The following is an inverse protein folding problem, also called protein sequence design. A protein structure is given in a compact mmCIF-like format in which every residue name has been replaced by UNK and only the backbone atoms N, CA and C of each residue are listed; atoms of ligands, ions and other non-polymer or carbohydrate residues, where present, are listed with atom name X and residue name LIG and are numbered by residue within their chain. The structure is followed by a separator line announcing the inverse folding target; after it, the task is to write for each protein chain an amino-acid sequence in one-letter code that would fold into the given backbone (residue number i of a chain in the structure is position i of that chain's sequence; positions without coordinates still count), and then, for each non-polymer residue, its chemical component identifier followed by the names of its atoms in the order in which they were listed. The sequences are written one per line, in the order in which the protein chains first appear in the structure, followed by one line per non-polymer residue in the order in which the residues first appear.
data_IF_878473810872
#
_entry.id   IF_878473810872
#
_cell.length_a   1.000
_cell.length_b   1.000
_cell.length_c   1.000
_cell.angle_alpha   90.00
_cell.angle_beta   90.00
_cell.angle_gamma   90.00
#
_symmetry.space_group_name_H-M   'P 1'
#
loop_
_entity.id
_entity.type
_entity.pdbx_description
1 polymer ?
#
# COMPACT_ATOMS: atom_id res chain seq x y z
N UNK A 1 -4.12 18.41 -31.07
CA UNK A 1 -2.83 17.19 -30.93
C UNK A 1 -2.38 18.40 -29.37
N UNK A 2 -2.58 17.60 -28.48
CA UNK A 2 -1.46 18.28 -27.28
C UNK A 2 -0.91 17.10 -26.68
N UNK A 3 0.28 16.51 -26.36
CA UNK A 3 1.09 15.44 -26.24
C UNK A 3 1.42 15.85 -24.79
N UNK A 4 0.86 15.31 -23.83
CA UNK A 4 0.93 15.66 -22.48
C UNK A 4 2.43 15.08 -22.44
N UNK A 5 3.53 16.18 -22.32
CA UNK A 5 4.70 15.37 -21.45
C UNK A 5 4.51 15.26 -20.09
N UNK A 6 4.01 13.96 -19.66
CA UNK A 6 4.56 13.59 -18.71
C UNK A 6 6.31 13.33 -18.73
N UNK A 7 6.47 13.45 -16.54
CA UNK A 7 7.77 13.47 -16.51
C UNK A 7 8.81 12.37 -17.35
N UNK A 8 9.41 12.37 -17.80
CA UNK A 8 10.64 11.76 -18.55
C UNK A 8 11.35 11.44 -16.43
N UNK A 9 10.82 10.54 -16.39
CA UNK A 9 11.76 9.63 -15.16
C UNK A 9 11.58 8.34 -15.36
N UNK A 10 12.11 6.97 -14.93
CA UNK A 10 11.93 6.41 -15.00
C UNK A 10 11.68 5.49 -13.90
N UNK A 11 9.80 6.09 -14.06
CA UNK A 11 8.67 5.71 -13.33
C UNK A 11 8.63 4.24 -13.75
N UNK A 12 9.01 3.67 -12.74
CA UNK A 12 8.37 2.03 -12.76
C UNK A 12 6.94 2.19 -12.28
N UNK A 13 6.31 0.99 -13.32
CA UNK A 13 4.89 1.04 -13.41
C UNK A 13 4.20 1.07 -11.89
N UNK A 14 3.05 1.28 -11.35
CA UNK A 14 2.43 0.86 -10.25
C UNK A 14 2.18 -0.42 -10.00
N UNK A 15 1.67 -0.92 -11.10
CA UNK A 15 1.68 -2.86 -10.82
C UNK A 15 2.75 -3.20 -10.24
N UNK A 16 3.98 -2.74 -10.77
CA UNK A 16 4.86 -3.92 -10.65
C UNK A 16 5.48 -3.24 -8.97
N UNK A 17 4.76 -2.55 -8.17
CA UNK A 17 4.94 -2.50 -7.03
C UNK A 17 4.01 -2.96 -6.16
N UNK A 18 2.60 -3.17 -6.85
CA UNK A 18 1.57 -3.93 -6.14
C UNK A 18 1.99 -5.67 -6.36
N UNK A 19 2.90 -6.14 -7.24
CA UNK A 19 2.82 -7.24 -7.29
C UNK A 19 4.21 -7.94 -6.40
N UNK A 20 5.22 -6.82 -6.16
CA UNK A 20 6.27 -6.60 -5.55
C UNK A 20 5.66 -6.77 -3.63
N UNK A 21 4.42 -5.91 -3.79
CA UNK A 21 4.32 -6.32 -2.48
C UNK A 21 3.72 -7.78 -2.12
N UNK A 22 3.22 -7.64 -3.44
CA UNK A 22 2.17 -9.24 -2.98
C UNK A 22 3.19 -10.43 -2.97
N UNK A 23 4.13 -10.15 -3.55
CA UNK A 23 4.93 -11.09 -3.32
C UNK A 23 6.04 -11.05 -2.32
N UNK A 24 6.02 -9.55 -0.95
CA UNK A 24 6.54 -9.73 -0.28
C UNK A 24 5.57 -10.23 0.87
N UNK A 25 4.66 -10.29 0.61
CA UNK A 25 3.65 -10.76 1.61
C UNK A 25 3.15 -12.05 1.52
N UNK A 26 3.41 -12.77 0.33
CA UNK A 26 3.47 -14.16 0.61
C UNK A 26 5.15 -14.60 0.73
N UNK A 27 6.11 -13.97 0.83
CA UNK A 27 7.54 -14.37 1.18
C UNK A 27 7.15 -14.40 2.91
N UNK A 28 6.44 -13.61 3.68
CA UNK A 28 6.43 -13.86 5.09
C UNK A 28 5.81 -15.37 5.51
N UNK A 29 4.65 -15.44 4.70
CA UNK A 29 4.02 -16.70 5.05
C UNK A 29 5.01 -17.65 4.89
N UNK A 30 5.39 -17.88 3.44
CA UNK A 30 6.46 -19.18 2.97
C UNK A 30 7.24 -19.36 3.36
N UNK A 31 7.96 -18.16 3.66
CA UNK A 31 9.60 -18.27 4.38
C UNK A 31 9.69 -17.97 6.34
N UNK A 32 10.12 -19.28 6.48
CA UNK A 32 10.60 -19.61 8.08
C UNK A 32 12.16 -19.55 8.02
N UNK A 33 13.13 -19.84 7.02
CA UNK A 33 14.24 -19.25 7.56
C UNK A 33 14.71 -18.02 7.63
N UNK A 34 15.45 -17.93 8.45
CA UNK A 34 16.22 -16.58 8.50
C UNK A 34 17.49 -16.04 7.49
N UNK A 35 18.08 -17.22 6.97
CA UNK A 35 18.75 -16.72 5.89
C UNK A 35 18.01 -16.68 4.48
N UNK A 36 16.83 -16.88 4.12
CA UNK A 36 16.00 -16.65 3.14
C UNK A 36 15.28 -15.17 3.11
N UNK A 37 15.21 -14.91 4.42
CA UNK A 37 14.73 -13.70 4.75
C UNK A 37 15.57 -12.42 4.73
N UNK A 38 17.33 -12.80 5.14
CA UNK A 38 18.12 -12.05 4.59
C UNK A 38 18.29 -11.88 2.84
N UNK A 39 18.14 -12.98 2.56
CA UNK A 39 18.23 -13.29 0.87
C UNK A 39 17.47 -11.81 0.53
N UNK A 40 16.14 -12.08 0.92
CA UNK A 40 15.09 -11.10 0.10
C UNK A 40 14.68 -10.06 0.71
N UNK A 41 15.52 -9.41 1.90
CA UNK A 41 16.49 -8.10 2.16
C UNK A 41 16.79 -7.79 1.37
N UNK A 42 18.44 -8.16 1.25
CA UNK A 42 18.97 -7.72 0.29
C UNK A 42 18.91 -7.69 -1.60
N UNK A 43 17.98 -8.65 -2.04
CA UNK A 43 17.06 -8.23 -2.91
C UNK A 43 15.90 -6.71 -2.86
N UNK A 44 15.47 -7.44 -1.77
CA UNK A 44 14.86 -5.91 -1.63
C UNK A 44 15.16 -4.58 -1.83
N UNK A 45 16.23 -4.19 -1.51
CA UNK A 45 17.36 -3.01 -1.51
C UNK A 45 18.10 -3.07 -2.90
N UNK A 46 18.44 -4.25 -3.36
CA UNK A 46 18.90 -4.12 -4.98
C UNK A 46 17.58 -3.19 -6.10
N UNK A 47 16.64 -3.74 -5.35
CA UNK A 47 15.63 -3.65 -6.44
C UNK A 47 14.88 -1.35 -5.86
N UNK A 48 15.38 -1.43 -4.92
CA UNK A 48 15.32 0.21 -4.32
C UNK A 48 16.59 0.98 -5.15
N UNK A 49 17.73 -0.24 -5.25
CA UNK A 49 18.85 0.96 -5.59
C UNK A 49 18.43 1.29 -7.52
N UNK A 50 18.31 -0.33 -8.22
CA UNK A 50 17.81 0.12 -9.72
C UNK A 50 16.76 0.23 -9.66
N UNK A 51 15.89 0.85 -8.79
CA UNK A 51 14.50 2.06 -8.96
C UNK A 51 14.86 3.00 -8.66
N UNK A 52 15.82 3.97 -8.58
CA UNK A 52 16.98 5.21 -8.03
C UNK A 52 16.06 5.87 -7.04
N UNK A 53 15.75 4.85 -5.92
CA UNK A 53 15.51 5.17 -4.75
C UNK A 53 16.28 5.38 -3.35
N UNK A 54 17.34 5.47 -3.70
CA UNK A 54 18.74 5.09 -2.69
C UNK A 54 18.95 5.85 -1.75
N UNK A 55 18.25 7.19 -1.43
CA UNK A 55 18.18 8.06 -0.80
C UNK A 55 17.00 7.16 0.95
N UNK A 56 15.96 6.03 0.55
CA UNK A 56 15.57 5.82 1.72
C UNK A 56 16.68 3.82 2.13
N UNK A 57 17.35 3.74 1.08
CA UNK A 57 18.00 2.30 1.75
C UNK A 57 18.70 2.57 2.88
N UNK A 58 19.36 3.73 3.43
CA UNK A 58 19.76 3.82 4.90
C UNK A 58 18.65 3.43 5.99
N UNK A 59 17.47 4.51 5.55
CA UNK A 59 16.71 3.84 6.88
C UNK A 59 16.20 2.78 6.62
N UNK A 60 16.11 1.88 6.00
CA UNK A 60 15.34 0.39 5.84
C UNK A 60 16.48 -0.23 6.36
N UNK A 61 17.48 -0.25 6.19
CA UNK A 61 18.94 -0.75 6.61
C UNK A 61 18.99 -0.21 8.25
N UNK A 62 19.00 0.84 8.58
CA UNK A 62 19.08 1.06 10.22
C UNK A 62 17.78 0.27 10.81
N UNK A 63 16.60 0.26 10.06
CA UNK A 63 15.32 -0.25 11.09
C UNK A 63 15.30 -1.98 10.96
N UNK A 64 15.52 -2.37 10.26
CA UNK A 64 16.23 -3.75 9.78
C UNK A 64 17.28 -4.38 10.54
N UNK A 65 18.69 -3.60 10.99
CA UNK A 65 19.59 -3.81 12.42
C UNK A 65 18.94 -3.30 13.59
N UNK A 66 18.14 -2.13 13.67
CA UNK A 66 17.44 -2.20 14.97
C UNK A 66 16.04 -3.25 15.69
N UNK A 67 16.10 -4.19 14.35
CA UNK A 67 14.81 -4.95 14.67
C UNK A 67 15.79 -6.73 15.13
N UNK A 68 16.71 -6.23 14.31
CA UNK A 68 17.70 -7.74 15.06
C UNK A 68 18.35 -7.28 16.13
N UNK A 69 18.61 -6.14 15.99
CA UNK A 69 19.12 -5.93 17.70
C UNK A 69 18.27 -6.52 18.52
N UNK A 70 16.70 -6.21 18.47
CA UNK A 70 15.76 -6.13 19.42
C UNK A 70 15.66 -7.81 19.57
N UNK A 71 15.68 -8.75 18.51
CA UNK A 71 15.85 -10.58 18.26
C UNK A 71 17.31 -10.78 18.96
N UNK A 72 18.18 -10.35 18.69
CA UNK A 72 18.95 -10.77 19.77
C UNK A 72 18.95 -10.42 21.30
N UNK A 73 18.81 -8.97 21.69
CA UNK A 73 17.99 -8.65 22.95
C UNK A 73 17.39 -10.04 23.60
N UNK A 74 16.11 -10.06 22.92
CA UNK A 74 15.09 -10.55 22.92
C UNK A 74 15.35 -12.16 23.53
N UNK A 75 16.22 -12.90 22.30
CA UNK A 75 17.25 -14.06 22.83
C UNK A 75 18.17 -13.83 24.25
N UNK A 76 19.13 -13.07 24.23
CA UNK A 76 19.61 -12.97 25.65
C UNK A 76 18.65 -13.28 26.93
N UNK A 77 17.57 -12.61 26.98
CA UNK A 77 16.43 -12.24 28.12
C UNK A 77 15.96 -13.88 28.05
N UNK A 78 16.11 -14.81 27.14
CA UNK A 78 15.46 -16.26 27.13
C UNK A 78 15.83 -17.02 28.75
N UNK A 79 17.02 -16.69 28.68
CA UNK A 79 18.23 -17.22 30.11
C UNK A 79 17.48 -17.28 31.44
N UNK A 80 16.33 -16.58 31.81
CA UNK A 80 16.09 -16.07 33.13
C UNK A 80 14.55 -17.03 32.80
N UNK A 81 14.29 -17.14 33.91
CA UNK A 81 12.88 -17.70 34.20
C UNK A 81 11.36 -16.81 34.14
N UNK A 82 12.22 -15.71 35.15
CA UNK A 82 11.40 -14.39 35.54
C UNK A 82 10.96 -13.09 33.70
N UNK A 83 12.20 -12.85 33.24
CA UNK A 83 11.77 -12.37 32.23
C UNK A 83 11.84 -13.02 30.81
N UNK A 84 11.74 -14.70 30.76
CA UNK A 84 11.48 -15.25 29.74
C UNK A 84 10.55 -15.31 28.79
N UNK A 85 8.96 -14.44 29.56
CA UNK A 85 7.62 -14.17 28.57
C UNK A 85 8.47 -13.44 27.86
N UNK A 86 8.98 -11.65 28.21
CA UNK A 86 9.03 -10.56 27.85
C UNK A 86 10.20 -11.29 26.57
N UNK A 87 11.07 -11.45 26.94
CA UNK A 87 12.04 -12.25 26.01
C UNK A 87 11.71 -13.16 24.39
N UNK A 88 10.29 -13.73 24.85
CA UNK A 88 9.53 -14.31 24.08
C UNK A 88 8.74 -13.38 23.12
N UNK A 89 8.06 -13.06 23.47
CA UNK A 89 7.23 -11.47 23.18
C UNK A 89 8.15 -10.48 22.44
N UNK A 90 9.17 -10.14 22.45
CA UNK A 90 10.39 -8.98 21.74
C UNK A 90 11.23 -9.92 20.80
N UNK A 91 11.56 -10.98 21.16
CA UNK A 91 11.85 -11.98 19.69
C UNK A 91 11.21 -12.04 18.43
N UNK A 92 9.74 -12.21 19.02
CA UNK A 92 8.80 -12.86 17.93
C UNK A 92 8.29 -11.21 17.78
N UNK A 93 8.16 -10.06 17.98
CA UNK A 93 8.11 -9.23 17.36
C UNK A 93 9.36 -8.37 16.38
N UNK A 94 10.46 -8.92 17.12
CA UNK A 94 11.74 -8.47 15.75
C UNK A 94 11.60 -9.09 14.91
N UNK A 95 11.46 -10.58 15.15
CA UNK A 95 11.50 -11.70 13.39
C UNK A 95 10.76 -11.05 13.00
N UNK A 96 9.30 -10.76 13.79
CA UNK A 96 8.07 -10.38 12.38
C UNK A 96 8.06 -9.27 11.73
N UNK A 97 8.61 -8.04 12.49
CA UNK A 97 9.10 -6.96 12.61
C UNK A 97 9.99 -6.95 11.03
N UNK A 98 10.54 -7.92 11.51
CA UNK A 98 11.95 -7.94 10.22
C UNK A 98 10.95 -8.30 9.15
N UNK A 99 10.40 -9.27 8.98
CA UNK A 99 9.57 -9.79 7.77
C UNK A 99 9.20 -8.38 6.56
N UNK A 100 8.14 -7.98 8.09
CA UNK A 100 7.09 -7.07 7.69
C UNK A 100 7.74 -5.45 6.82
N UNK A 101 9.35 -5.43 7.32
CA UNK A 101 9.73 -4.55 6.16
C UNK A 101 9.59 -4.22 4.85
N UNK A 102 9.85 -5.52 4.38
CA UNK A 102 9.99 -5.92 2.79
C UNK A 102 8.69 -5.54 2.28
N UNK A 103 7.15 -5.99 2.23
CA UNK A 103 6.28 -5.46 1.68
C UNK A 103 5.93 -4.07 2.63
N UNK A 104 6.07 -3.45 3.62
CA UNK A 104 6.06 -1.74 3.69
C UNK A 104 7.24 -1.08 2.82
N UNK A 105 7.86 -1.77 2.64
CA UNK A 105 9.11 -0.83 2.04
C UNK A 105 8.35 -0.43 0.33
N UNK A 106 7.71 -1.78 0.40
CA UNK A 106 7.13 -1.61 -1.43
C UNK A 106 5.72 -0.80 -1.36
N UNK A 107 4.90 -0.81 -0.19
CA UNK A 107 3.69 -0.23 0.00
C UNK A 107 3.40 1.09 -0.17
N UNK A 108 5.35 1.91 1.26
CA UNK A 108 5.17 3.05 0.71
C UNK A 108 6.09 3.46 -0.39
N UNK A 109 6.41 3.33 -1.42
CA UNK A 109 6.36 3.47 -2.69
C UNK A 109 5.09 3.51 -3.42
N UNK A 110 4.23 2.47 -3.61
CA UNK A 110 2.86 2.49 -3.98
C UNK A 110 2.27 3.38 -3.15
N UNK A 111 2.32 3.88 -2.42
CA UNK A 111 1.29 5.17 -1.49
C UNK A 111 1.82 6.13 -1.68
N UNK A 112 3.44 6.65 -2.92
CA UNK A 112 3.79 7.81 -2.87
C UNK A 112 3.55 8.24 -4.18
N UNK A 113 2.58 7.09 -5.00
CA UNK A 113 2.39 7.10 -6.76
C UNK A 113 0.87 7.45 -7.14
N UNK A 114 1.02 8.70 -8.00
CA UNK A 114 0.07 9.60 -8.10
C UNK A 114 -0.72 8.25 -8.01
N UNK A 115 -2.30 8.92 -7.25
CA UNK A 115 -3.60 8.10 -7.78
C UNK A 115 -4.50 8.00 -8.96
N UNK A 116 -4.03 8.76 -10.22
CA UNK A 116 -4.04 8.50 -11.53
C UNK A 116 -3.18 7.72 -12.24
N UNK A 117 -1.89 7.31 -11.96
CA UNK A 117 -0.92 6.04 -12.45
C UNK A 117 -1.74 4.58 -11.87
N UNK A 118 -1.98 5.04 -10.14
CA UNK A 118 -2.50 3.51 -9.84
C UNK A 118 -4.06 3.05 -10.53
N UNK A 119 -4.96 4.25 -10.77
CA UNK A 119 -6.00 4.30 -11.66
C UNK A 119 -5.84 3.50 -12.81
N UNK A 120 -4.73 3.80 -13.85
CA UNK A 120 -4.65 3.38 -14.75
C UNK A 120 -3.74 1.73 -14.55
N UNK A 121 -2.93 1.48 -13.74
CA UNK A 121 -2.73 0.12 -12.72
C UNK A 121 -3.72 -0.86 -13.09
N UNK A 122 -4.67 -0.08 -11.84
CA UNK A 122 -6.03 -1.70 -11.87
C UNK A 122 -6.58 -1.51 -12.70
N UNK A 123 -6.91 -0.40 -13.52
CA UNK A 123 -8.07 -0.59 -14.78
C UNK A 123 -6.95 -1.16 -15.79
N UNK A 124 -6.34 -1.56 -16.08
CA UNK A 124 -5.81 -2.94 -16.76
C UNK A 124 -6.16 -4.35 -16.63
N UNK A 125 -5.78 -4.39 -14.83
CA UNK A 125 -5.98 -5.40 -14.30
C UNK A 125 -6.74 -6.32 -14.87
N UNK A 126 -7.07 -7.86 -15.35
CA UNK A 126 -8.60 -8.03 -16.10
C UNK A 126 -9.67 -7.91 -14.91
N UNK A 127 -9.90 -6.56 -14.36
CA UNK A 127 -11.24 -6.35 -14.03
C UNK A 127 -12.41 -6.35 -14.99
N UNK A 128 -13.87 -6.47 -14.79
CA UNK A 128 -14.59 -6.33 -15.46
C UNK A 128 -14.63 -4.38 -15.71
N UNK A 129 -15.06 -4.41 -17.28
CA UNK A 129 -15.25 -2.71 -17.15
C UNK A 129 -15.94 -2.03 -16.48
N UNK A 130 -16.49 -2.65 -15.70
CA UNK A 130 -17.60 -1.53 -15.01
C UNK A 130 -17.11 -1.37 -13.52
N UNK A 131 -16.14 -2.71 -13.05
CA UNK A 131 -15.16 -2.14 -11.86
C UNK A 131 -14.13 -1.32 -12.06
N UNK A 132 -13.89 -1.43 -12.97
CA UNK A 132 -12.52 -0.65 -13.64
C UNK A 132 -12.89 1.29 -13.37
N UNK A 133 -13.93 1.72 -14.21
CA UNK A 133 -14.83 2.50 -14.31
C UNK A 133 -15.15 2.89 -12.66
N UNK A 134 -15.53 2.09 -11.79
CA UNK A 134 -15.82 2.13 -10.22
C UNK A 134 -14.61 2.50 -9.47
N UNK A 135 -14.10 1.74 -9.72
CA UNK A 135 -12.71 1.74 -8.74
C UNK A 135 -12.05 3.30 -9.25
N UNK A 136 -11.45 3.42 -10.80
CA UNK A 136 -10.99 4.92 -11.19
C UNK A 136 -11.65 6.61 -10.78
N UNK A 137 -13.20 6.32 -10.36
CA UNK A 137 -13.96 7.28 -9.86
C UNK A 137 -13.63 6.66 -8.43
N UNK A 138 -13.80 5.84 -7.60
CA UNK A 138 -13.71 5.91 -6.02
C UNK A 138 -12.08 6.55 -5.77
N UNK A 139 -11.06 6.69 -6.88
CA UNK A 139 -9.68 6.79 -6.12
C UNK A 139 -9.60 8.46 -6.52
N UNK A 140 -10.13 8.78 -7.48
CA UNK A 140 -10.60 10.57 -7.75
C UNK A 140 -11.38 11.04 -6.82
N UNK A 141 -12.42 10.55 -6.36
CA UNK A 141 -13.35 11.20 -5.18
C UNK A 141 -12.70 11.05 -4.15
N UNK A 142 -11.60 9.85 -3.29
CA UNK A 142 -10.94 9.99 -2.55
C UNK A 142 -10.71 10.84 -1.51
N UNK A 143 -9.72 12.46 -2.49
CA UNK A 143 -9.08 13.14 -1.97
C UNK A 143 -10.42 14.35 -1.98
N UNK A 144 -10.72 14.24 -2.36
CA UNK A 144 -12.28 15.44 -2.33
C UNK A 144 -13.01 15.06 -1.02
N UNK A 145 -13.21 13.65 -1.03
CA UNK A 145 -14.24 13.04 0.46
C UNK A 145 -13.56 13.70 1.71
N UNK A 146 -11.67 13.13 1.78
CA UNK A 146 -11.01 13.82 2.90
C UNK A 146 -11.34 15.46 2.77
N UNK A 147 -11.50 16.06 1.88
CA UNK A 147 -11.31 17.45 1.97
C UNK A 147 -13.03 17.88 2.52
N UNK A 148 -14.19 17.43 1.88
CA UNK A 148 -15.12 17.66 2.16
C UNK A 148 -15.51 17.02 3.94
N UNK A 149 -14.70 15.95 3.98
CA UNK A 149 -14.71 15.47 5.69
C UNK A 149 -14.24 16.81 6.66
N UNK A 150 -12.98 17.39 6.25
CA UNK A 150 -12.35 17.76 6.86
C UNK A 150 -13.08 19.44 6.47
N UNK A 151 -13.35 19.95 5.93
CA UNK A 151 -14.47 21.10 5.82
C UNK A 151 -15.80 20.74 6.57
N UNK A 152 -16.44 19.50 7.14
CA UNK A 152 -17.24 19.56 7.80
C UNK A 152 -16.73 19.55 9.38
N UNK A 153 -15.98 18.86 9.23
CA UNK A 153 -14.84 18.29 10.83
C UNK A 153 -15.05 19.94 11.40
N UNK A 154 -14.62 20.66 10.48
CA UNK A 154 -13.66 22.30 11.16
C UNK A 154 -15.25 22.91 11.27
N UNK A 155 -15.75 23.26 10.96
CA UNK A 155 -17.47 23.72 10.98
C UNK A 155 -18.12 22.91 12.26
N UNK A 156 -17.72 21.79 12.44
CA UNK A 156 -18.42 21.39 13.77
C UNK A 156 -17.92 21.91 15.04
N UNK A 157 -16.38 22.18 14.63
CA UNK A 157 -15.42 22.10 15.63
C UNK A 157 -15.47 24.28 16.00
N UNK A 158 -15.64 25.00 14.54
CA UNK A 158 -16.20 26.19 14.77
C UNK A 158 -17.74 26.26 16.12
N UNK A 159 -18.32 25.07 16.09
CA UNK A 159 -19.58 24.89 16.43
C UNK A 159 -19.18 24.07 18.47
N UNK A 160 -18.03 23.88 18.62
CA UNK A 160 -18.18 23.89 19.92
C UNK A 160 -18.38 22.41 19.86
N UNK A 161 -18.53 21.83 19.23
CA UNK A 161 -18.49 20.00 19.12
C UNK A 161 -17.50 19.73 18.56
N UNK A 162 -16.44 18.93 19.62
CA UNK A 162 -15.70 18.13 19.78
C UNK A 162 -14.01 18.55 19.55
N UNK A 163 -13.45 19.65 20.69
CA UNK A 163 -12.59 20.07 20.66
C UNK A 163 -11.58 18.87 21.25
N UNK A 164 -11.86 17.83 21.62
CA UNK A 164 -10.76 16.81 22.29
C UNK A 164 -11.48 15.76 22.14
N UNK A 165 -9.90 14.87 21.89
CA UNK A 165 -10.34 13.40 21.65
C UNK A 165 -11.12 13.07 22.71
N UNK A 166 -10.64 12.61 23.63
CA UNK A 166 -11.66 12.58 25.15
C UNK A 166 -13.10 12.64 25.28
N UNK A 167 -13.60 13.72 24.99
CA UNK A 167 -14.74 14.71 24.89
C UNK A 167 -15.70 14.08 23.07
N UNK A 168 -14.96 13.44 21.89
CA UNK A 168 -15.29 13.04 21.15
C UNK A 168 -15.74 11.70 21.53
N UNK A 169 -14.92 10.77 21.95
CA UNK A 169 -14.86 9.47 22.70
C UNK A 169 -16.16 9.21 23.31
N UNK A 170 -16.49 10.52 24.41
CA UNK A 170 -17.62 10.21 25.83
C UNK A 170 -18.74 10.66 24.87
N UNK A 171 -18.99 11.68 23.69
CA UNK A 171 -20.09 11.78 22.65
C UNK A 171 -19.73 11.21 21.29
N UNK A 172 -19.88 10.20 21.24
CA UNK A 172 -19.52 9.21 20.42
C UNK A 172 -20.57 8.96 19.42
N UNK A 173 -21.87 8.85 20.08
CA UNK A 173 -23.21 8.88 19.03
C UNK A 173 -23.73 10.35 18.48
N UNK A 174 -23.37 11.50 19.59
CA UNK A 174 -23.51 13.11 18.69
C UNK A 174 -22.54 13.11 17.87
N UNK A 175 -21.17 12.65 17.71
CA UNK A 175 -20.39 12.81 16.91
C UNK A 175 -20.85 12.14 15.33
N UNK A 176 -21.35 10.74 15.25
CA UNK A 176 -21.54 10.21 14.18
C UNK A 176 -22.83 10.71 13.61
N UNK A 177 -23.22 11.37 14.23
CA UNK A 177 -25.22 11.76 13.86
C UNK A 177 -24.62 13.51 13.06
N UNK A 178 -23.81 13.98 13.60
CA UNK A 178 -23.25 15.70 13.34
C UNK A 178 -22.15 15.54 12.02
N UNK A 179 -21.36 14.45 12.22
CA UNK A 179 -20.40 14.79 10.80
C UNK A 179 -20.86 12.88 9.43
N UNK A 180 -21.22 12.16 10.60
CA UNK A 180 -21.78 11.01 9.32
C UNK A 180 -22.50 11.24 8.57
N UNK A 181 -23.94 11.70 9.31
CA UNK A 181 -24.98 12.46 8.37
C UNK A 181 -25.03 12.89 7.12
N UNK A 182 -24.76 14.26 7.86
CA UNK A 182 -24.41 15.06 6.54
C UNK A 182 -23.33 15.00 5.29
N UNK A 183 -21.94 14.49 5.61
CA UNK A 183 -21.47 13.40 4.93
C UNK A 183 -21.71 12.58 4.06
N UNK A 184 -22.50 11.71 4.50
CA UNK A 184 -23.32 10.33 3.85
C UNK A 184 -24.42 11.21 2.57
N UNK A 185 -25.63 11.83 2.94
CA UNK A 185 -26.21 13.09 2.39
C UNK A 185 -25.56 13.59 1.18
N UNK A 186 -24.18 14.14 1.55
CA UNK A 186 -23.82 14.34 0.32
C UNK A 186 -22.68 13.99 -0.50
N UNK A 187 -22.70 12.41 -0.06
CA UNK A 187 -22.19 11.79 -0.99
C UNK A 187 -22.95 10.27 -2.08
N UNK A 188 -24.21 10.72 -1.38
CA UNK A 188 -25.58 10.65 -2.27
C UNK A 188 -25.65 11.50 -3.33
N UNK A 189 -25.96 12.56 -3.11
CA UNK A 189 -26.09 13.33 -4.73
C UNK A 189 -24.95 13.61 -5.07
N UNK A 190 -23.73 13.26 -4.65
CA UNK A 190 -22.85 13.29 -5.57
C UNK A 190 -22.84 12.04 -6.39
N UNK A 191 -23.47 10.80 -6.16
CA UNK A 191 -23.15 9.55 -6.59
C UNK A 191 -24.24 9.60 -7.52
N UNK A 192 -25.19 10.63 -7.47
CA UNK A 192 -26.55 10.38 -8.35
C UNK A 192 -25.96 11.26 -10.03
N UNK A 193 -25.77 12.57 -9.19
CA UNK A 193 -25.08 13.78 -10.10
C UNK A 193 -24.12 12.77 -11.63
N UNK A 194 -23.35 11.73 -10.39
CA UNK A 194 -21.90 11.04 -11.17
C UNK A 194 -22.55 10.03 -12.12
N UNK A 195 -23.82 9.58 -11.59
CA UNK A 195 -24.73 8.26 -12.40
C UNK A 195 -25.19 8.94 -13.71
N UNK A 196 -26.15 10.04 -13.16
CA UNK A 196 -26.59 10.68 -14.09
C UNK A 196 -25.43 11.35 -15.59
N UNK A 197 -24.56 11.87 -14.90
CA UNK A 197 -23.43 12.40 -16.00
C UNK A 197 -22.82 10.87 -16.86
N UNK A 198 -22.63 9.86 -16.67
CA UNK A 198 -22.33 8.72 -16.68
C UNK A 198 -22.93 7.90 -17.58
N UNK A 199 -24.35 8.26 -17.51
CA UNK A 199 -25.23 8.00 -18.32
C UNK A 199 -25.50 8.96 -19.46
N UNK A 200 -25.47 10.10 -19.65
CA UNK A 200 -25.32 11.37 -20.70
C UNK A 200 -24.18 11.04 -21.22
N UNK A 201 -22.90 10.73 -20.91
CA UNK A 201 -21.75 10.72 -21.51
C UNK A 201 -21.91 9.03 -22.33
N UNK A 202 -22.88 8.00 -21.80
CA UNK A 202 -22.70 6.81 -22.68
C UNK A 202 -21.71 5.85 -22.06
N UNK A 203 -21.22 5.98 -21.00
CA UNK A 203 -19.80 5.16 -20.28
C UNK A 203 -20.98 3.59 -20.47
N UNK A 204 -21.59 3.25 -20.25
CA UNK A 204 -21.91 1.74 -20.28
C UNK A 204 -22.52 1.23 -21.63
N UNK A 205 -22.49 1.99 -22.60
CA UNK A 205 -22.33 1.45 -24.28
C UNK A 205 -20.78 0.44 -24.20
N UNK A 206 -21.44 -0.71 -25.30
CA UNK A 206 -20.49 -1.21 -25.42
C UNK A 206 -19.33 -1.12 -26.57
N UNK A 207 -19.04 0.10 -26.78
CA UNK A 207 -18.02 0.36 -27.70
C UNK A 207 -16.73 0.09 -27.30
N UNK A 208 -15.42 0.29 -27.53
CA UNK A 208 -13.86 -0.19 -27.62
C UNK A 208 -13.84 1.38 -26.98
N UNK A 209 -13.48 1.34 -25.40
CA UNK A 209 -13.10 2.50 -24.79
C UNK A 209 -11.69 2.62 -24.99
N UNK A 210 -11.45 3.80 -25.56
CA UNK A 210 -10.03 4.42 -25.57
C UNK A 210 -9.72 4.97 -24.04
N UNK A 211 -8.44 4.49 -23.82
CA UNK A 211 -7.57 5.30 -22.66
C UNK A 211 -6.47 6.22 -22.87
N UNK A 212 -7.15 7.87 -22.45
CA UNK A 212 -6.51 8.69 -22.63
C UNK A 212 -5.45 8.98 -21.86
N UNK A 213 -4.71 7.78 -20.71
CA UNK A 213 -3.03 7.62 -20.06
C UNK A 213 -2.62 6.89 -20.53
N UNK A 214 -1.52 6.88 -21.58
CA UNK A 214 -1.14 5.30 -21.49
C UNK A 214 0.09 5.30 -20.36
N UNK A 215 -0.30 3.93 -19.80
CA UNK A 215 0.12 2.93 -19.14
C UNK A 215 0.51 1.28 -19.86
N UNK A 216 2.21 1.96 -20.23
CA UNK A 216 2.97 0.94 -20.71
C UNK A 216 3.45 0.33 -19.94
N UNK A 217 3.38 -0.74 -19.78
CA UNK A 217 4.17 -1.69 -19.19
C UNK A 217 5.19 -2.10 -19.51
N UNK A 218 6.82 -1.80 -19.42
CA UNK A 218 7.31 -1.31 -19.94
C UNK A 218 8.93 -3.05 -19.69
N UNK A 219 9.21 -3.34 -20.77
CA UNK A 219 10.02 -4.85 -20.49
C UNK A 219 10.81 -4.71 -19.01
N UNK A 220 11.32 -3.01 -18.43
CA UNK A 220 12.03 -3.16 -17.14
C UNK A 220 10.93 -3.86 -16.63
N UNK A 221 9.92 -3.24 -16.05
CA UNK A 221 8.58 -3.96 -15.16
C UNK A 221 8.20 -5.61 -15.30
N UNK A 222 8.44 -5.66 -16.22
CA UNK A 222 8.50 -7.23 -16.49
C UNK A 222 9.40 -8.00 -15.44
N UNK A 223 10.88 -7.72 -16.13
CA UNK A 223 12.20 -8.00 -15.51
C UNK A 223 12.15 -7.90 -14.13
N UNK A 224 11.33 -6.77 -13.43
CA UNK A 224 11.25 -6.19 -11.84
C UNK A 224 10.14 -7.52 -11.23
N UNK A 225 8.92 -7.83 -12.22
CA UNK A 225 8.04 -8.46 -11.43
C UNK A 225 8.48 -10.03 -11.74
N UNK A 226 9.11 -10.62 -12.63
CA UNK A 226 10.05 -11.80 -13.52
C UNK A 226 11.17 -11.97 -11.89
N UNK A 227 11.77 -11.35 -11.84
CA UNK A 227 13.09 -11.54 -10.94
C UNK A 227 12.99 -11.74 -9.51
N UNK A 228 11.60 -10.73 -9.10
CA UNK A 228 10.80 -11.29 -8.00
C UNK A 228 10.03 -12.09 -6.91
N UNK A 229 9.51 -12.88 -8.78
CA UNK A 229 8.77 -14.03 -8.36
C UNK A 229 9.50 -15.14 -8.93
N UNK A 230 10.73 -15.50 -9.35
CA UNK A 230 11.89 -16.35 -9.64
C UNK A 230 12.73 -16.14 -7.95
N UNK A 231 13.16 -15.10 -7.28
CA UNK A 231 13.44 -15.33 -6.06
C UNK A 231 12.53 -15.90 -5.07
N UNK A 232 11.40 -15.52 -4.92
CA UNK A 232 10.31 -16.02 -4.01
C UNK A 232 10.19 -17.40 -4.40
N UNK A 233 10.07 -18.30 -5.58
CA UNK A 233 10.03 -19.24 -5.75
C UNK A 233 11.21 -20.47 -5.72
N UNK A 234 12.33 -19.56 -5.93
CA UNK A 234 13.73 -20.40 -5.91
C UNK A 234 14.09 -20.10 -3.96
N UNK A 235 13.63 -19.40 -3.36
CA UNK A 235 13.65 -19.48 -1.73
C UNK A 235 13.31 -20.82 -1.54
N UNK A 236 11.89 -21.11 -1.69
CA UNK A 236 11.04 -21.37 -1.16
C UNK A 236 11.38 -23.24 -1.53
N UNK A 237 11.93 -23.36 -2.45
CA UNK A 237 12.17 -24.43 -3.03
C UNK A 237 13.54 -25.29 -2.36
N UNK A 238 14.06 -23.98 -1.92
CA UNK A 238 15.49 -24.27 -1.67
C UNK A 238 15.11 -24.64 0.47
N UNK A 239 13.88 -23.93 0.67
CA UNK A 239 13.42 -24.42 2.14
C UNK A 239 13.07 -25.50 1.85
N UNK A 240 12.19 -25.73 1.01
CA UNK A 240 11.41 -27.18 0.80
C UNK A 240 12.56 -28.36 0.54
N UNK A 241 13.78 -28.09 -0.17
CA UNK A 241 14.92 -29.10 -0.07
C UNK A 241 15.96 -29.28 0.98
N UNK A 242 15.39 -28.43 2.55
CA UNK A 242 16.23 -28.62 3.26
C UNK A 242 17.48 -27.78 3.23
N UNK A 243 17.88 -27.21 2.10
CA UNK A 243 18.94 -26.64 2.17
C UNK A 243 19.01 -25.32 3.38
N UNK A 244 17.86 -24.96 3.36
CA UNK A 244 18.04 -23.11 4.63
C UNK A 244 17.19 -23.79 5.56
#
# INVERSE_FOLDING_TARGET
MMEPTGPKGTTVDPRTWMILCFTGIAAIIGIHSEIGCLFLFVWCMLVHLFTGKAGKIMAYLIFYLALSGITWAGVGLLQNDATMVLGIALSNMGILGRKAVIPLSFASCLAKEPTGSLMAALGRMRLPKAVGIAVAVMLRFFPTLGEEYRAIRNSQRFRGIGVGILHTLTHLPSTIEYILIPLALRITKVAEELSASMTVRGVRFSGKTISYRPVRFTAKDGILALTALSALLLLLFLERGGIL
#
